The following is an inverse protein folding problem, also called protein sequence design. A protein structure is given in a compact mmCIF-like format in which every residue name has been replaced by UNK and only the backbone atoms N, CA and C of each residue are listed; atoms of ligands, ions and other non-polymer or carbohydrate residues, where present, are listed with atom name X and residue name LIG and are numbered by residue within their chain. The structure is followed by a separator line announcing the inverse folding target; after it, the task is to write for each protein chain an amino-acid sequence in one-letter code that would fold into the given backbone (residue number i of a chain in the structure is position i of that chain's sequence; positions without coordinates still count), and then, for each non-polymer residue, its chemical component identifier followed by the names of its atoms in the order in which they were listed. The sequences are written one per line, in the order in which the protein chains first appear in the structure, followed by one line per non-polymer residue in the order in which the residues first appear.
data_IF_146210550587
#
_entry.id   IF_146210550587
#
_cell.length_a   1.000
_cell.length_b   1.000
_cell.length_c   1.000
_cell.angle_alpha   90.00
_cell.angle_beta   90.00
_cell.angle_gamma   90.00
#
_symmetry.space_group_name_H-M   'P 1'
#
loop_
_entity.id
_entity.type
_entity.pdbx_description
1 polymer ?
#
# COMPACT_ATOMS: atom_id res chain seq x y z
N UNK A 1 33.65 2.09 7.26
CA UNK A 1 34.54 2.08 6.39
C UNK A 1 33.55 2.90 5.48
N UNK A 2 34.21 3.69 4.65
CA UNK A 2 33.39 4.57 3.46
C UNK A 2 32.66 3.35 2.77
N UNK A 3 33.60 2.89 2.05
CA UNK A 3 33.40 2.05 1.21
C UNK A 3 32.33 1.15 1.32
N UNK A 4 31.63 0.65 2.72
CA UNK A 4 30.54 -0.04 2.92
C UNK A 4 29.28 0.73 2.67
N UNK A 5 29.38 2.51 3.55
CA UNK A 5 28.61 3.02 3.66
C UNK A 5 28.24 3.88 2.17
N UNK A 6 29.06 3.84 1.18
CA UNK A 6 28.81 3.61 -0.49
C UNK A 6 28.19 3.01 -1.03
N UNK A 7 28.58 1.00 -1.01
CA UNK A 7 27.81 0.51 -1.08
C UNK A 7 26.55 0.18 -1.14
N UNK A 8 25.90 0.75 0.56
CA UNK A 8 24.56 0.90 0.53
C UNK A 8 23.84 1.80 -0.11
N UNK A 9 24.24 2.77 0.20
CA UNK A 9 23.74 4.48 -0.59
C UNK A 9 23.85 3.72 -2.25
N UNK A 10 24.80 3.00 -2.98
CA UNK A 10 24.39 2.91 -3.95
C UNK A 10 23.33 1.94 -4.32
N UNK A 11 23.32 1.16 -3.24
CA UNK A 11 22.30 -0.28 -3.42
C UNK A 11 20.78 0.27 -3.55
N UNK A 12 20.62 1.31 -2.28
CA UNK A 12 19.85 1.92 -2.99
C UNK A 12 19.14 2.50 -3.31
N UNK A 13 19.91 3.33 -3.89
CA UNK A 13 18.96 4.08 -5.20
C UNK A 13 19.13 3.53 -6.08
N UNK A 14 19.95 1.76 -6.95
CA UNK A 14 19.86 1.14 -7.53
C UNK A 14 18.08 0.06 -7.43
N UNK A 15 17.89 0.15 -6.32
CA UNK A 15 16.47 -0.53 -5.88
C UNK A 15 15.62 0.48 -5.97
N UNK A 16 15.71 2.00 -5.58
CA UNK A 16 14.65 2.51 -6.00
C UNK A 16 14.36 3.03 -7.51
N UNK A 17 15.42 2.78 -8.06
CA UNK A 17 15.38 2.68 -9.78
C UNK A 17 14.28 1.51 -10.52
N UNK A 18 14.95 0.94 -10.34
CA UNK A 18 14.58 -0.78 -10.59
C UNK A 18 13.04 -0.69 -10.00
N UNK A 19 12.48 -0.32 -8.99
CA UNK A 19 11.34 -0.15 -8.84
C UNK A 19 10.56 1.06 -9.40
N UNK A 20 10.88 1.52 -9.36
CA UNK A 20 10.96 3.13 -10.47
C UNK A 20 10.43 2.16 -12.01
N UNK A 21 11.32 1.51 -12.53
CA UNK A 21 11.27 0.97 -13.73
C UNK A 21 10.28 -0.10 -13.72
N UNK A 22 10.16 -0.61 -12.56
CA UNK A 22 8.86 -2.06 -12.93
C UNK A 22 7.44 -1.54 -12.31
N UNK A 23 7.32 0.21 -11.59
CA UNK A 23 6.34 0.90 -11.44
C UNK A 23 5.62 1.87 -12.48
N UNK A 24 6.74 1.88 -13.36
CA UNK A 24 6.13 3.07 -14.52
C UNK A 24 5.96 4.70 -13.86
N UNK A 25 6.61 4.72 -12.55
CA UNK A 25 6.40 5.82 -12.04
C UNK A 25 7.56 6.62 -11.64
N UNK A 26 7.57 8.08 -11.67
CA UNK A 26 8.51 9.26 -11.46
C UNK A 26 9.23 8.59 -10.15
N UNK A 27 10.39 8.56 -9.62
CA UNK A 27 11.15 8.48 -8.49
C UNK A 27 10.59 8.80 -7.72
N UNK A 28 10.59 10.19 -6.93
CA UNK A 28 10.06 11.03 -6.04
C UNK A 28 8.60 10.32 -5.80
N UNK A 29 7.74 9.67 -6.77
CA UNK A 29 6.62 9.11 -6.45
C UNK A 29 7.07 7.57 -6.03
N UNK A 30 7.14 7.08 -6.08
CA UNK A 30 7.92 5.52 -5.80
C UNK A 30 8.36 5.86 -4.17
N UNK A 31 9.25 6.93 -4.14
CA UNK A 31 9.77 6.86 -2.78
C UNK A 31 8.66 7.42 -1.53
N UNK A 32 7.56 8.30 -2.02
CA UNK A 32 6.74 8.75 -1.52
C UNK A 32 5.62 7.55 -1.19
N UNK A 33 4.96 7.08 -2.17
CA UNK A 33 3.88 6.19 -1.58
C UNK A 33 4.58 4.48 -1.28
N UNK A 34 5.88 4.51 -1.13
CA UNK A 34 6.94 3.21 -0.71
C UNK A 34 7.67 3.81 0.83
N UNK A 35 7.45 5.11 0.99
CA UNK A 35 8.06 5.87 2.21
C UNK A 35 8.10 4.75 3.54
N UNK A 36 6.73 4.28 3.35
CA UNK A 36 6.15 3.82 4.85
C UNK A 36 6.99 2.71 4.90
N UNK A 37 7.48 1.89 3.25
CA UNK A 37 8.43 0.53 4.04
C UNK A 37 9.65 0.69 4.65
N UNK A 38 9.03 0.61 6.29
CA UNK A 38 10.60 0.45 6.90
C UNK A 38 11.66 -0.14 6.95
N UNK A 39 11.66 -1.22 5.92
CA UNK A 39 12.75 -2.42 5.34
C UNK A 39 14.07 -1.05 5.16
N UNK A 40 13.64 0.01 4.50
CA UNK A 40 14.66 1.16 3.64
C UNK A 40 15.60 1.94 4.68
N UNK A 41 14.51 2.41 5.86
CA UNK A 41 14.96 3.05 7.02
C UNK A 41 15.92 2.49 7.98
N UNK A 42 15.75 1.01 8.07
CA UNK A 42 16.75 0.13 8.66
C UNK A 42 17.91 -0.25 7.82
N UNK A 43 17.99 -0.25 6.89
CA UNK A 43 19.28 -0.18 6.03
C UNK A 43 20.30 0.78 6.27
N UNK A 44 19.76 1.97 6.10
CA UNK A 44 20.72 3.02 6.61
C UNK A 44 21.09 2.92 8.40
N UNK A 45 20.08 2.93 8.87
CA UNK A 45 20.05 2.89 10.67
C UNK A 45 21.37 2.02 10.86
N UNK A 46 21.45 0.84 10.58
CA UNK A 46 22.21 -0.17 10.94
C UNK A 46 23.83 0.53 11.02
N UNK A 47 23.99 1.45 9.28
CA UNK A 47 25.56 1.68 9.31
C UNK A 47 25.59 3.40 10.13
N UNK A 48 24.83 4.19 10.07
CA UNK A 48 24.77 4.77 10.78
C UNK A 48 24.89 4.67 12.43
N UNK A 49 24.33 3.88 13.26
CA UNK A 49 24.86 3.37 14.34
C UNK A 49 25.97 2.94 14.61
N UNK A 50 26.62 2.24 13.55
CA UNK A 50 27.67 1.36 13.61
C UNK A 50 29.17 2.48 13.20
N UNK A 51 28.44 3.07 12.74
CA UNK A 51 29.57 4.35 12.43
C UNK A 51 29.96 5.37 13.76
N UNK A 52 28.83 6.15 14.57
CA UNK A 52 28.54 6.39 16.00
C UNK A 52 28.88 5.59 16.62
N UNK A 53 28.50 4.45 16.63
CA UNK A 53 29.29 3.25 17.81
C UNK A 53 30.97 3.67 17.55
N UNK A 54 31.46 3.51 16.42
CA UNK A 54 33.14 3.18 15.99
C UNK A 54 33.47 5.02 16.03
N UNK A 55 32.72 6.00 15.95
CA UNK A 55 33.42 7.19 16.55
C UNK A 55 33.41 7.82 17.85
N UNK A 56 32.23 7.09 18.48
CA UNK A 56 32.51 6.79 20.39
C UNK A 56 33.37 6.22 20.69
N UNK A 57 33.78 5.09 19.97
CA UNK A 57 34.89 4.49 20.84
C UNK A 57 36.80 4.79 20.15
N UNK A 58 36.55 5.62 19.00
CA UNK A 58 37.78 6.31 18.84
C UNK A 58 37.64 7.75 19.33
N UNK A 59 36.87 8.60 19.69
CA UNK A 59 37.41 9.63 20.29
C UNK A 59 36.10 9.76 21.42
N UNK A 60 36.10 9.56 22.32
CA UNK A 60 35.09 9.11 23.45
C UNK A 60 34.93 10.51 24.47
N UNK A 61 35.88 11.55 23.88
CA UNK A 61 35.32 12.76 24.33
C UNK A 61 34.24 13.59 23.18
N UNK A 62 33.54 12.72 22.18
CA UNK A 62 32.97 13.41 20.99
C UNK A 62 31.58 13.31 21.83
N UNK A 63 30.86 14.59 21.84
CA UNK A 63 29.67 14.30 22.70
C UNK A 63 28.82 13.19 21.63
N UNK A 64 28.49 12.07 22.32
CA UNK A 64 27.59 10.81 21.87
C UNK A 64 25.53 10.59 22.06
N UNK A 65 24.91 9.45 21.83
CA UNK A 65 24.11 9.82 22.61
C UNK A 65 23.74 9.90 23.98
N UNK A 66 24.50 9.01 24.51
CA UNK A 66 24.40 8.31 26.13
C UNK A 66 25.25 9.13 26.76
N UNK A 67 26.16 10.36 25.99
CA UNK A 67 27.27 11.10 26.83
C UNK A 67 27.02 12.40 25.92
N UNK A 68 26.12 13.31 25.82
CA UNK A 68 25.87 14.36 24.85
C UNK A 68 26.33 16.00 25.45
N UNK A 69 26.63 15.57 26.75
CA UNK A 69 27.54 16.96 27.59
C UNK A 69 27.06 18.37 27.44
N UNK A 70 27.57 19.21 27.46
CA UNK A 70 26.42 20.68 26.57
C UNK A 70 25.61 20.44 25.25
N UNK A 71 25.92 19.50 24.51
CA UNK A 71 24.68 19.44 23.85
C UNK A 71 23.48 19.02 24.23
N UNK A 72 23.30 18.34 25.55
CA UNK A 72 21.89 17.42 25.81
C UNK A 72 21.09 18.42 25.36
N UNK A 73 21.05 19.64 25.41
CA UNK A 73 19.52 20.38 25.48
C UNK A 73 19.36 20.35 23.70
N UNK A 74 20.15 20.64 22.86
CA UNK A 74 20.26 20.61 21.54
C UNK A 74 19.22 19.13 20.92
N UNK A 75 20.22 18.30 21.83
CA UNK A 75 19.94 16.52 21.74
C UNK A 75 18.02 16.21 22.50
N UNK A 76 17.60 17.21 22.93
CA UNK A 76 16.70 16.93 23.62
C UNK A 76 15.46 17.17 22.90
N UNK A 77 15.56 18.57 22.59
CA UNK A 77 14.87 19.45 21.36
C UNK A 77 15.04 18.43 19.91
N UNK A 78 15.99 18.33 19.30
CA UNK A 78 15.95 17.08 18.19
C UNK A 78 14.96 15.89 18.31
N UNK A 79 15.25 14.54 19.47
CA UNK A 79 14.35 14.16 19.98
C UNK A 79 13.00 14.62 20.44
N UNK A 80 12.67 15.55 20.31
CA UNK A 80 11.15 15.92 20.76
C UNK A 80 10.29 16.34 19.44
N UNK A 81 11.35 16.88 18.53
CA UNK A 81 10.95 17.13 17.34
C UNK A 81 10.48 15.32 16.41
N UNK A 82 11.82 14.85 16.59
CA UNK A 82 11.63 14.10 15.81
C UNK A 82 10.33 12.48 16.30
N UNK A 83 9.98 12.38 17.34
CA UNK A 83 9.01 11.29 17.79
C UNK A 83 7.96 12.04 17.87
N UNK A 84 7.43 12.66 17.37
CA UNK A 84 5.97 13.27 17.02
C UNK A 84 6.01 13.23 15.32
N UNK A 85 6.57 13.02 14.87
CA UNK A 85 6.87 13.47 13.44
C UNK A 85 7.11 11.44 13.27
N UNK A 86 7.63 10.66 13.58
CA UNK A 86 7.75 9.29 13.59
C UNK A 86 6.54 8.28 14.14
N UNK A 87 5.76 9.19 15.17
CA UNK A 87 4.85 8.81 15.47
C UNK A 87 3.51 9.06 14.52
N UNK A 88 3.68 9.92 13.90
CA UNK A 88 2.81 10.97 12.82
C UNK A 88 2.40 10.02 11.47
N UNK A 89 3.97 9.62 11.36
CA UNK A 89 4.33 8.55 10.54
C UNK A 89 4.16 6.62 10.21
N UNK A 90 4.04 7.02 11.74
CA UNK A 90 4.06 5.27 12.43
C UNK A 90 2.17 5.13 12.87
N UNK A 91 1.46 6.28 12.54
CA UNK A 91 -0.28 5.64 13.31
C UNK A 91 -0.74 6.02 11.29
N UNK A 92 -0.45 6.87 10.56
CA UNK A 92 -0.52 6.97 9.15
C UNK A 92 -0.35 6.36 8.19
N UNK A 93 0.46 5.25 8.47
CA UNK A 93 1.77 4.54 7.54
C UNK A 93 1.00 2.79 7.91
N UNK A 94 0.49 2.88 8.74
CA UNK A 94 -0.63 1.37 8.88
C UNK A 94 -2.25 1.50 8.32
N UNK A 95 -2.72 2.91 8.02
CA UNK A 95 -3.95 2.74 7.30
C UNK A 95 -3.96 2.66 5.74
N UNK A 96 -4.70 1.60 5.30
CA UNK A 96 -4.75 2.25 4.30
C UNK A 96 -6.14 1.98 3.43
N UNK A 97 -6.39 2.45 2.42
CA UNK A 97 -8.26 2.40 2.09
C UNK A 97 -8.95 1.57 1.46
N UNK A 98 -7.92 0.33 1.42
CA UNK A 98 -7.95 -1.23 1.20
C UNK A 98 -8.83 -2.14 2.42
N UNK A 99 -8.65 -1.46 3.28
CA UNK A 99 -9.09 -1.49 4.99
C UNK A 99 -10.24 -1.47 4.83
N UNK A 100 -11.30 -0.33 4.70
CA UNK A 100 -12.38 -0.16 4.90
C UNK A 100 -12.83 -0.80 3.82
N UNK A 101 -12.48 -1.20 2.36
CA UNK A 101 -12.65 -1.59 1.28
C UNK A 101 -12.63 -3.45 1.67
N UNK A 102 -12.18 -3.81 2.08
CA UNK A 102 -11.82 -5.83 2.93
C UNK A 102 -12.99 -5.33 3.45
N UNK A 103 -12.72 -4.95 4.73
CA UNK A 103 -14.70 -4.53 5.77
C UNK A 103 -15.95 -5.12 5.03
N UNK A 104 -15.80 -4.17 4.08
CA UNK A 104 -17.46 -4.38 2.99
C UNK A 104 -17.18 -5.51 2.67
N UNK A 105 -16.15 -5.96 1.80
CA UNK A 105 -16.29 -7.44 1.37
C UNK A 105 -16.00 -8.08 2.29
N UNK A 106 -15.39 -8.75 3.95
CA UNK A 106 -15.88 -9.48 4.20
C UNK A 106 -17.27 -9.78 4.47
N UNK A 107 -17.86 -8.60 5.19
CA UNK A 107 -19.09 -8.32 6.03
C UNK A 107 -20.05 -8.99 5.17
N UNK A 108 -20.35 -8.95 3.83
CA UNK A 108 -21.09 -8.90 2.51
C UNK A 108 -20.78 -10.34 1.60
N UNK A 109 -19.45 -10.64 1.91
CA UNK A 109 -19.23 -11.53 0.57
C UNK A 109 -19.99 -13.22 1.22
N UNK A 110 -20.72 -13.65 -0.06
CA UNK A 110 -21.01 -15.36 0.19
C UNK A 110 -19.65 -16.21 0.53
N UNK A 111 -19.90 -17.13 0.94
CA UNK A 111 -18.52 -18.43 1.09
C UNK A 111 -18.86 -18.84 -0.63
N UNK A 112 -17.40 -19.25 -1.26
CA UNK A 112 -17.18 -19.47 -2.45
C UNK A 112 -16.91 -18.05 -3.93
N UNK A 113 -17.62 -16.88 -3.43
CA UNK A 113 -17.75 -15.68 -3.83
C UNK A 113 -16.00 -15.23 -3.97
N UNK A 114 -15.56 -14.75 -5.86
CA UNK A 114 -14.83 -14.22 -6.07
C UNK A 114 -14.97 -12.57 -5.80
N UNK A 115 -13.78 -11.53 -5.73
CA UNK A 115 -13.89 -10.27 -5.88
C UNK A 115 -12.68 -9.98 -7.13
N UNK A 116 -13.39 -8.74 -7.82
CA UNK A 116 -12.59 -8.41 -8.55
C UNK A 116 -11.77 -7.00 -8.69
N UNK A 117 -10.78 -7.00 -7.95
CA UNK A 117 -9.79 -5.70 -7.82
C UNK A 117 -9.30 -4.62 -9.11
N UNK A 118 -10.02 -4.17 -9.78
CA UNK A 118 -9.39 -3.00 -10.39
C UNK A 118 -8.19 -1.89 -10.33
N UNK A 119 -7.06 -1.92 -10.37
CA UNK A 119 -5.77 -1.38 -10.16
C UNK A 119 -4.61 -1.00 -11.11
N UNK A 120 -3.95 -0.35 -11.58
CA UNK A 120 -3.06 -0.36 -12.24
C UNK A 120 -1.96 -1.73 -11.76
N UNK A 121 -1.35 -2.04 -12.69
CA UNK A 121 -0.45 -3.53 -12.23
C UNK A 121 0.77 -2.99 -11.43
N UNK A 122 1.24 -1.92 -11.04
CA UNK A 122 2.31 -1.29 -10.05
C UNK A 122 2.18 -1.58 -8.53
N UNK A 123 0.91 -1.40 -8.05
CA UNK A 123 0.75 -2.22 -6.78
C UNK A 123 -0.84 -2.91 -6.71
N UNK A 124 -0.95 -3.40 -7.28
CA UNK A 124 -2.25 -4.42 -7.58
C UNK A 124 -2.30 -5.31 -7.06
N UNK A 125 -1.12 -6.33 -7.27
CA UNK A 125 -0.91 -7.19 -5.81
C UNK A 125 -0.04 -6.94 -4.83
N UNK A 126 -0.13 -5.25 -4.27
CA UNK A 126 0.39 -5.39 -3.03
C UNK A 126 -0.41 -4.92 -1.93
N UNK A 127 -1.83 -4.53 -2.45
CA UNK A 127 -2.90 -3.88 -2.28
C UNK A 127 -4.14 -5.60 -1.93
N UNK A 128 -3.84 -6.08 -3.00
CA UNK A 128 -4.27 -7.76 -2.69
C UNK A 128 -3.83 -8.54 -1.37
N UNK A 129 -2.73 -8.21 -0.99
CA UNK A 129 -2.20 -8.66 0.15
C UNK A 129 -2.92 -7.86 1.60
N UNK A 130 -3.86 -7.12 1.23
CA UNK A 130 -4.12 -5.96 2.47
C UNK A 130 -5.55 -6.10 2.58
N UNK A 131 -6.26 -6.63 1.18
CA UNK A 131 -7.27 -7.56 1.50
C UNK A 131 -7.53 -8.79 2.10
N UNK A 132 -6.56 -9.47 2.07
CA UNK A 132 -5.95 -10.72 2.69
C UNK A 132 -6.03 -10.72 4.44
N UNK A 133 -5.10 -9.93 4.96
CA UNK A 133 -5.56 -9.33 6.19
C UNK A 133 -6.91 -9.02 6.92
N UNK A 134 -7.32 -8.47 6.22
CA UNK A 134 -9.01 -7.73 6.56
C UNK A 134 -10.11 -8.68 6.39
N UNK A 135 -10.30 -9.62 5.42
CA UNK A 135 -11.31 -10.85 4.91
C UNK A 135 -10.91 -11.93 5.96
N UNK A 136 -11.08 -12.23 6.70
CA UNK A 136 -11.68 -13.55 7.55
C UNK A 136 -11.82 -14.69 7.24
N UNK A 137 -10.72 -15.62 6.74
CA UNK A 137 -11.24 -17.53 6.61
C UNK A 137 -11.60 -17.40 5.64
N UNK A 138 -10.66 -16.28 4.67
CA UNK A 138 -10.36 -16.49 2.56
C UNK A 138 -10.32 -18.39 2.45
N UNK A 139 -9.69 -18.95 3.05
CA UNK A 139 -9.33 -20.33 2.56
C UNK A 139 -10.21 -21.21 3.13
N UNK A 140 -11.17 -20.93 4.42
CA UNK A 140 -12.41 -21.49 4.56
C UNK A 140 -13.66 -21.20 3.96
N UNK A 141 -13.64 -20.40 3.53
CA UNK A 141 -15.09 -19.20 2.96
C UNK A 141 -14.69 -19.70 1.23
N UNK A 142 -13.66 -19.68 0.80
CA UNK A 142 -13.17 -20.33 -0.50
C UNK A 142 -13.38 -19.32 -1.73
N UNK A 143 -12.51 -17.90 -0.90
CA UNK A 143 -12.79 -16.38 -1.68
C UNK A 143 -11.25 -16.13 -2.47
N UNK A 144 -11.76 -15.55 -3.10
CA UNK A 144 -10.35 -16.02 -4.26
C UNK A 144 -10.36 -14.11 -4.83
N UNK A 145 -9.53 -13.48 -4.42
CA UNK A 145 -9.16 -12.02 -5.19
C UNK A 145 -8.51 -12.15 -6.35
N UNK A 146 -9.01 -11.75 -7.62
CA UNK A 146 -8.71 -11.68 -8.61
C UNK A 146 -7.94 -10.21 -8.76
N UNK A 147 -6.70 -9.73 -9.91
CA UNK A 147 -6.44 -8.04 -10.00
C UNK A 147 -6.28 -8.46 -11.99
N UNK A 148 -6.74 -7.17 -12.40
CA UNK A 148 -6.83 -6.33 -13.39
C UNK A 148 -6.47 -4.85 -13.43
N UNK A 149 -5.64 -5.08 -14.36
CA UNK A 149 -5.56 -3.11 -14.67
C UNK A 149 -6.66 -2.71 -15.64
N UNK A 150 -6.77 -1.20 -15.54
CA UNK A 150 -8.10 -0.47 -16.25
C UNK A 150 -8.26 -1.07 -17.81
N UNK A 151 -7.29 -0.83 -18.48
CA UNK A 151 -7.21 -1.62 -20.05
C UNK A 151 -7.14 -2.78 -20.67
N UNK A 152 -6.83 -3.94 -19.31
CA UNK A 152 -7.13 -5.38 -19.08
C UNK A 152 -7.93 -6.32 -20.52
N UNK A 153 -8.70 -5.80 -20.66
CA UNK A 153 -10.39 -5.89 -21.59
C UNK A 153 -10.81 -7.01 -20.83
N UNK A 154 -10.80 -6.90 -19.14
CA UNK A 154 -11.70 -7.38 -18.10
C UNK A 154 -13.00 -7.69 -18.23
N UNK A 155 -13.51 -6.63 -18.91
CA UNK A 155 -14.89 -6.55 -18.84
C UNK A 155 -15.45 -7.82 -19.72
N UNK A 156 -14.28 -7.75 -21.04
CA UNK A 156 -14.78 -8.99 -21.58
C UNK A 156 -14.62 -10.69 -20.83
N UNK A 157 -13.97 -10.51 -20.04
CA UNK A 157 -13.51 -11.55 -18.90
C UNK A 157 -14.71 -12.35 -18.45
N UNK A 158 -15.13 -10.75 -17.81
CA UNK A 158 -16.40 -10.83 -16.57
C UNK A 158 -17.64 -11.06 -17.12
N UNK A 159 -17.97 -10.21 -18.52
CA UNK A 159 -19.31 -10.42 -19.24
C UNK A 159 -19.48 -11.65 -19.87
N UNK A 160 -18.63 -11.71 -20.97
CA UNK A 160 -18.36 -12.99 -21.62
C UNK A 160 -17.91 -13.95 -22.14
N UNK A 161 -17.33 -14.10 -20.31
CA UNK A 161 -16.35 -15.45 -20.21
C UNK A 161 -15.37 -15.64 -20.79
N UNK A 162 -14.94 -14.64 -22.05
CA UNK A 162 -13.67 -14.97 -22.53
C UNK A 162 -12.32 -15.61 -21.22
N UNK A 163 -11.83 -16.39 -21.93
CA UNK A 163 -10.97 -17.21 -20.88
C UNK A 163 -9.23 -16.75 -21.58
N UNK A 164 -9.04 -15.94 -21.11
CA UNK A 164 -7.06 -15.91 -21.51
C UNK A 164 -6.23 -16.35 -20.63
N UNK A 165 -5.26 -16.94 -21.19
CA UNK A 165 -4.25 -17.79 -20.59
C UNK A 165 -3.43 -17.67 -19.37
N UNK A 166 -3.46 -18.14 -18.07
CA UNK A 166 -2.88 -17.39 -17.48
C UNK A 166 -3.51 -16.02 -16.39
N UNK A 167 -4.72 -16.18 -16.62
CA UNK A 167 -5.65 -14.85 -15.62
C UNK A 167 -6.23 -15.10 -14.63
N UNK A 168 -6.40 -16.54 -14.25
CA UNK A 168 -7.52 -16.90 -13.64
C UNK A 168 -9.09 -16.91 -13.73
N UNK A 169 -9.68 -17.50 -12.93
CA UNK A 169 -11.34 -17.62 -13.71
C UNK A 169 -11.77 -16.46 -12.95
N UNK A 170 -12.88 -15.71 -13.52
CA UNK A 170 -13.77 -14.83 -13.28
C UNK A 170 -15.09 -15.30 -13.17
N UNK A 171 -15.16 -16.74 -13.17
CA UNK A 171 -17.23 -17.12 -13.23
C UNK A 171 -17.83 -16.68 -11.84
N UNK A 172 -17.14 -16.63 -10.58
CA UNK A 172 -17.90 -16.54 -9.74
C UNK A 172 -17.56 -15.09 -8.78
N UNK A 173 -17.22 -14.31 -9.51
CA UNK A 173 -16.68 -12.73 -9.22
C UNK A 173 -18.32 -12.04 -8.90
N UNK A 174 -18.92 -11.86 -8.05
CA UNK A 174 -19.45 -10.74 -7.45
C UNK A 174 -19.73 -9.80 -7.01
N UNK A 175 -18.56 -9.16 -6.82
CA UNK A 175 -18.18 -8.20 -6.31
C UNK A 175 -16.54 -7.65 -7.15
N UNK A 176 -16.86 -6.20 -7.83
CA UNK A 176 -15.49 -5.44 -8.01
C UNK A 176 -15.22 -4.03 -7.12
N UNK A 177 -13.90 -4.14 -6.63
CA UNK A 177 -13.57 -3.05 -5.98
C UNK A 177 -12.45 -2.29 -7.15
N UNK A 178 -12.85 -0.93 -7.40
CA UNK A 178 -12.15 -0.23 -8.26
C UNK A 178 -10.88 0.79 -7.14
N UNK A 179 -9.78 1.10 -7.50
CA UNK A 179 -9.31 1.96 -6.94
C UNK A 179 -9.03 3.50 -7.62
N UNK A 180 -8.78 3.94 -6.74
CA UNK A 180 -8.84 5.66 -6.80
C UNK A 180 -8.48 5.63 -8.24
N UNK A 181 -8.71 6.61 -9.32
CA UNK A 181 -8.61 7.11 -10.33
C UNK A 181 -9.18 5.95 -11.62
N UNK A 182 -9.95 5.00 -11.20
CA UNK A 182 -10.16 3.50 -11.92
C UNK A 182 -11.85 3.57 -11.98
N UNK A 183 -12.54 3.34 -12.90
CA UNK A 183 -13.69 3.20 -13.33
C UNK A 183 -14.01 2.30 -14.49
N UNK A 184 -15.37 1.97 -14.56
CA UNK A 184 -16.03 1.61 -15.76
C UNK A 184 -15.40 2.32 -17.13
N UNK A 185 -15.01 1.92 -18.22
CA UNK A 185 -14.71 2.88 -19.52
C UNK A 185 -15.67 2.67 -20.52
N UNK A 186 -16.58 1.37 -20.50
CA UNK A 186 -17.30 1.38 -21.77
C UNK A 186 -18.83 1.35 -21.23
N UNK A 187 -18.81 2.07 -19.92
CA UNK A 187 -20.34 2.00 -18.76
C UNK A 187 -20.43 0.78 -18.37
N UNK A 188 -21.43 1.12 -17.02
CA UNK A 188 -21.44 -0.04 -16.30
C UNK A 188 -22.71 -0.77 -16.55
N UNK A 189 -22.40 -2.27 -15.97
CA UNK A 189 -23.45 -3.15 -16.83
C UNK A 189 -24.82 -3.54 -15.82
N UNK A 190 -25.89 -3.45 -16.58
CA UNK A 190 -27.47 -3.22 -16.04
C UNK A 190 -27.49 -4.29 -14.35
N UNK A 191 -26.90 -5.00 -14.51
CA UNK A 191 -27.05 -6.11 -13.19
C UNK A 191 -25.89 -5.48 -12.20
N UNK A 192 -25.70 -4.55 -12.45
CA UNK A 192 -24.39 -4.30 -11.27
C UNK A 192 -24.28 -2.75 -10.51
N UNK A 193 -24.67 -2.91 -9.40
CA UNK A 193 -25.04 -1.59 -8.25
C UNK A 193 -23.53 -1.12 -7.78
N UNK A 194 -23.95 -0.03 -7.75
CA UNK A 194 -22.61 0.79 -7.01
C UNK A 194 -22.84 0.18 -5.39
N UNK A 195 -22.29 -0.39 -4.46
CA UNK A 195 -22.63 -0.84 -2.86
C UNK A 195 -22.11 0.61 -2.44
N UNK A 196 -20.81 0.75 -2.61
CA UNK A 196 -20.39 1.92 -1.38
C UNK A 196 -19.30 3.11 -2.67
N UNK A 197 -19.30 3.78 -2.03
CA UNK A 197 -18.53 5.18 -2.64
C UNK A 197 -17.21 5.60 -1.36
N UNK A 198 -15.88 5.18 -1.38
CA UNK A 198 -15.06 5.96 -0.22
C UNK A 198 -14.40 6.77 -1.21
N UNK A 199 -13.44 7.57 0.12
CA UNK A 199 -12.12 8.15 -0.14
C UNK A 199 -10.93 8.17 0.46
N UNK A 200 -10.05 7.84 -0.49
CA UNK A 200 -8.60 7.65 -0.44
C UNK A 200 -8.03 8.70 0.58
N UNK A 201 -7.40 8.27 1.64
CA UNK A 201 -6.64 9.77 2.11
C UNK A 201 -5.48 10.35 1.46
N UNK A 202 -5.14 11.71 1.27
CA UNK A 202 -3.94 11.94 0.34
C UNK A 202 -2.46 11.12 0.42
N UNK A 203 -2.52 10.81 1.82
CA UNK A 203 -1.17 10.28 2.07
C UNK A 203 -0.97 8.62 1.24
N UNK A 204 -2.70 7.75 0.88
CA UNK A 204 -2.41 6.60 0.72
C UNK A 204 -2.76 6.84 -1.23
N UNK A 205 -2.29 8.21 -1.62
CA UNK A 205 -2.82 7.99 -2.74
C UNK A 205 -3.67 9.15 -3.63
N UNK A 206 -4.77 8.82 -2.44
CA UNK A 206 -5.72 10.35 -2.80
C UNK A 206 -6.59 9.57 -3.53
N UNK A 207 -8.23 10.38 -3.68
CA UNK A 207 -9.29 9.94 -4.45
C UNK A 207 -10.13 9.03 -4.31
N UNK A 208 -11.06 8.58 -4.74
CA UNK A 208 -11.75 7.79 -4.86
C UNK A 208 -12.21 6.65 -5.14
N UNK A 209 -12.73 5.56 -4.38
CA UNK A 209 -12.49 4.07 -5.08
C UNK A 209 -13.76 3.73 -4.58
N UNK A 210 -14.74 2.77 -5.61
CA UNK A 210 -15.91 2.38 -5.92
C UNK A 210 -15.88 0.77 -5.50
N UNK A 211 -16.83 0.03 -4.74
CA UNK A 211 -17.41 -0.97 -4.54
C UNK A 211 -18.45 -1.28 -5.51
N UNK A 212 -19.02 -2.36 -6.49
CA UNK A 212 -19.74 -2.70 -7.08
C UNK A 212 -19.99 -4.06 -6.85
N UNK A 213 -21.53 -4.36 -7.23
CA UNK A 213 -21.71 -6.35 -6.75
C UNK A 213 -23.10 -6.24 -7.35
N UNK A 214 -23.12 -7.57 -7.91
CA UNK A 214 -24.52 -7.80 -8.74
C UNK A 214 -25.60 -8.34 -7.37
N UNK A 215 -25.22 -7.77 -5.76
CA UNK A 215 -25.99 -8.01 -4.98
C UNK A 215 -26.82 -7.06 -4.82
N UNK A 216 -28.20 -6.60 -4.49
CA UNK A 216 -29.04 -5.85 -4.58
C UNK A 216 -28.75 -5.11 -3.23
N UNK A 217 -27.80 -4.30 -2.97
CA UNK A 217 -27.93 -3.22 -1.86
C UNK A 217 -28.67 -1.77 -2.07
N UNK A 218 -29.05 -1.22 -1.02
CA UNK A 218 -29.25 0.22 -0.89
C UNK A 218 -27.67 0.83 -0.57
N UNK A 219 -27.10 1.31 -1.55
CA UNK A 219 -26.38 2.50 -1.29
C UNK A 219 -26.03 3.25 0.07
N UNK A 220 -24.97 2.46 1.01
CA UNK A 220 -24.55 3.37 2.03
C UNK A 220 -23.60 4.45 2.08
N UNK A 221 -24.16 5.45 1.55
CA UNK A 221 -23.08 6.40 1.56
C UNK A 221 -22.62 7.30 2.78
N UNK A 222 -21.55 6.75 3.46
CA UNK A 222 -21.09 7.26 4.45
C UNK A 222 -20.46 9.08 4.36
N UNK A 223 -20.75 9.67 5.35
CA UNK A 223 -20.68 10.76 5.19
C UNK A 223 -19.05 11.28 5.16
N UNK A 224 -18.75 12.27 4.41
CA UNK A 224 -16.82 12.40 4.27
C UNK A 224 -17.08 13.27 5.87
N UNK A 225 -16.19 13.02 6.76
CA UNK A 225 -15.79 14.26 7.43
C UNK A 225 -14.24 14.60 7.10
#
# INVERSE_FOLDING_TARGET
DPTFTTAITIYVAALWTYESIIWDADWPWVMWTMGNNGRYISLIMIPILMLLAHLNHLYPDLPSLESPGKKSAVFAVGILLIIPISLLAGIHGQTYWTDEAAEVLDNNMEDGEDFLFIHDGTLGMHYLYTFHTEIDDVDQRNITGHWRSPGSGWQDELVNGVKLENRGNLSNVQWIVFAPGTYWTDGYLEDWNMTLLGCADFMNGGGNWEIWSTHVSEPEIKPTD
#
